data_IF_523137058211
#
_entry.id   IF_523137058211
#
_cell.length_a   1.000
_cell.length_b   1.000
_cell.length_c   1.000
_cell.angle_alpha   90.00
_cell.angle_beta   90.00
_cell.angle_gamma   90.00
#
_symmetry.space_group_name_H-M   'P 1'
#
loop_
_entity.id
_entity.type
_entity.pdbx_description
1 polymer ?
#
# COMPACT_ATOMS: atom_id res chain seq x y z
N UNK A 1 -5.01 -45.62 -3.37
CA UNK A 1 -6.00 -45.38 -4.01
C UNK A 1 -5.39 -44.10 -4.37
N UNK A 2 -5.01 -44.03 -5.59
CA UNK A 2 -4.24 -42.90 -6.40
C UNK A 2 -4.93 -41.79 -6.35
N UNK A 3 -4.48 -40.77 -5.73
CA UNK A 3 -4.84 -39.29 -5.89
C UNK A 3 -4.79 -38.65 -7.12
N UNK A 4 -5.51 -38.37 -8.08
CA UNK A 4 -5.61 -37.93 -9.26
C UNK A 4 -5.46 -36.29 -8.90
N UNK A 5 -4.15 -35.54 -9.86
CA UNK A 5 -3.61 -34.25 -9.99
C UNK A 5 -5.09 -33.51 -10.48
N UNK A 6 -5.43 -32.39 -9.26
CA UNK A 6 -6.59 -31.65 -10.28
C UNK A 6 -5.89 -30.81 -11.39
N UNK A 7 -6.42 -30.71 -12.70
CA UNK A 7 -6.47 -30.41 -13.49
C UNK A 7 -6.83 -28.70 -13.44
N UNK A 8 -5.86 -27.31 -14.16
CA UNK A 8 -6.18 -26.38 -13.40
C UNK A 8 -6.91 -26.24 -14.59
N UNK A 9 -8.12 -25.46 -14.05
CA UNK A 9 -9.61 -24.69 -14.82
C UNK A 9 -9.06 -24.07 -15.73
N UNK A 10 -9.70 -24.15 -17.12
CA UNK A 10 -9.16 -23.21 -18.20
C UNK A 10 -9.77 -21.43 -17.53
N UNK A 11 -10.32 -21.45 -16.90
CA UNK A 11 -11.12 -19.71 -16.45
C UNK A 11 -9.87 -19.40 -15.09
N UNK A 12 -8.77 -19.99 -14.76
CA UNK A 12 -8.32 -19.53 -13.47
C UNK A 12 -7.34 -18.76 -13.60
N UNK A 13 -7.00 -18.84 -14.93
CA UNK A 13 -5.65 -17.58 -15.63
C UNK A 13 -6.21 -16.05 -15.34
N UNK A 14 -7.51 -16.17 -16.28
CA UNK A 14 -7.75 -14.41 -15.77
C UNK A 14 -8.29 -14.05 -14.62
N UNK A 15 -8.57 -14.93 -13.70
CA UNK A 15 -8.72 -14.33 -12.24
C UNK A 15 -6.90 -14.22 -11.58
N UNK A 16 -6.17 -14.76 -12.39
CA UNK A 16 -4.57 -14.13 -11.60
C UNK A 16 -4.66 -12.86 -11.29
N UNK A 17 -3.92 -12.02 -10.08
CA UNK A 17 -3.59 -10.96 -10.49
C UNK A 17 -2.56 -10.66 -11.59
N UNK A 18 -1.37 -11.55 -11.93
CA UNK A 18 -0.92 -11.36 -12.84
C UNK A 18 -1.66 -10.76 -13.97
N UNK A 19 -1.94 -11.82 -14.51
CA UNK A 19 -3.22 -11.54 -15.81
C UNK A 19 -3.92 -10.17 -15.82
N UNK A 20 -4.10 -9.88 -14.65
CA UNK A 20 -4.72 -8.70 -14.37
C UNK A 20 -3.95 -7.25 -14.75
N UNK A 21 -2.95 -7.84 -14.00
CA UNK A 21 -1.62 -6.55 -13.91
C UNK A 21 -1.46 -6.16 -15.81
N UNK A 22 -0.85 -7.50 -16.35
CA UNK A 22 -0.87 -7.55 -17.72
C UNK A 22 -1.40 -6.82 -18.06
N UNK A 23 -2.64 -7.06 -18.63
CA UNK A 23 -3.72 -6.81 -19.58
C UNK A 23 -3.93 -5.06 -19.11
N UNK A 24 -4.13 -4.71 -17.96
CA UNK A 24 -4.31 -3.56 -17.43
C UNK A 24 -2.75 -2.63 -18.21
N UNK A 25 -1.62 -3.12 -17.95
CA UNK A 25 -0.64 -2.15 -18.54
C UNK A 25 -0.64 -2.39 -20.12
N UNK A 26 -0.67 -3.43 -20.68
CA UNK A 26 -1.27 -3.45 -22.04
C UNK A 26 -2.40 -2.91 -22.15
N UNK A 27 -2.88 -2.79 -22.08
CA UNK A 27 -4.29 -1.85 -22.65
C UNK A 27 -3.91 -0.10 -22.52
N UNK A 28 -3.45 0.38 -21.08
CA UNK A 28 -2.74 1.51 -21.26
C UNK A 28 -1.70 1.72 -22.48
N UNK A 29 -1.01 1.25 -22.23
CA UNK A 29 0.04 0.74 -23.36
C UNK A 29 0.43 1.54 -24.64
N UNK A 30 -1.59 0.51 -25.45
CA UNK A 30 -1.91 0.47 -26.35
C UNK A 30 -2.57 1.78 -26.29
N UNK A 31 -3.80 2.12 -25.56
CA UNK A 31 -4.33 3.55 -25.69
C UNK A 31 -3.53 4.72 -25.93
N UNK A 32 -2.18 4.84 -25.10
CA UNK A 32 -1.60 5.71 -24.83
C UNK A 32 -0.57 6.05 -26.26
N UNK A 33 -0.27 4.68 -27.02
CA UNK A 33 0.53 4.63 -28.53
C UNK A 33 -0.77 5.10 -29.46
N UNK A 34 -1.83 4.75 -29.27
CA UNK A 34 -2.72 4.92 -30.66
C UNK A 34 -3.78 6.28 -30.02
N UNK A 35 -3.69 7.27 -29.25
CA UNK A 35 -3.79 7.93 -29.03
C UNK A 35 -2.58 9.39 -29.47
N UNK A 36 -1.48 8.81 -29.19
CA UNK A 36 -0.55 9.59 -29.40
C UNK A 36 0.32 9.71 -31.63
N UNK A 37 -0.44 8.33 -31.77
CA UNK A 37 0.02 8.27 -33.28
C UNK A 37 -1.25 8.87 -33.89
N UNK A 38 -2.57 8.74 -33.63
CA UNK A 38 -3.56 9.85 -33.85
C UNK A 38 -2.82 11.84 -33.73
N UNK A 39 -2.88 11.58 -32.90
CA UNK A 39 -2.26 13.04 -32.93
C UNK A 39 -1.30 13.33 -33.45
N UNK A 40 -0.02 12.78 -33.78
CA UNK A 40 1.08 13.11 -34.76
C UNK A 40 1.03 12.78 -36.22
N UNK A 41 -0.14 11.98 -36.28
CA UNK A 41 -1.31 12.13 -38.07
C UNK A 41 -1.64 13.18 -38.29
N UNK A 42 -2.70 13.60 -37.38
CA UNK A 42 -3.62 14.81 -37.12
C UNK A 42 -2.59 16.40 -37.32
N UNK A 43 -1.49 16.29 -36.12
CA UNK A 43 -0.69 16.90 -36.36
C UNK A 43 0.08 17.38 -37.47
N UNK A 44 0.76 16.52 -38.42
CA UNK A 44 1.27 16.53 -39.45
C UNK A 44 0.40 16.65 -40.78
N UNK A 45 -0.82 16.10 -40.60
CA UNK A 45 -1.69 16.94 -41.71
C UNK A 45 -1.83 18.48 -41.27
N UNK A 46 -2.33 18.86 -40.13
CA UNK A 46 -2.47 20.38 -40.23
C UNK A 46 -1.61 21.52 -40.56
N UNK A 47 -0.45 20.66 -39.85
CA UNK A 47 1.13 21.51 -40.41
C UNK A 47 1.31 22.08 -42.09
N UNK A 48 1.17 20.52 -42.58
CA UNK A 48 1.07 20.57 -43.88
C UNK A 48 -0.28 21.69 -44.94
N UNK A 49 -1.60 21.89 -44.08
CA UNK A 49 -2.59 22.13 -44.40
C UNK A 49 -2.13 23.88 -44.33
N UNK A 50 -1.61 24.36 -42.57
CA UNK A 50 -1.35 25.61 -42.72
C UNK A 50 -0.19 26.32 -43.44
N UNK A 51 0.64 25.09 -43.47
CA UNK A 51 1.69 25.86 -44.44
C UNK A 51 1.57 25.60 -45.85
N UNK A 52 0.86 25.01 -46.76
CA UNK A 52 -0.16 25.29 -48.03
C UNK A 52 -0.84 26.99 -47.62
N UNK A 53 -1.41 26.89 -46.92
CA UNK A 53 -2.22 28.14 -46.33
C UNK A 53 -1.38 29.08 -46.11
N UNK A 54 -0.33 29.69 -45.78
CA UNK A 54 0.42 30.79 -45.68
C UNK A 54 1.15 30.68 -47.43
N UNK A 55 1.60 29.94 -47.94
CA UNK A 55 1.97 29.82 -49.58
C UNK A 55 1.09 30.19 -50.00
N UNK A 56 0.08 29.99 -49.99
CA UNK A 56 -0.97 31.12 -51.13
C UNK A 56 -1.55 31.91 -50.93
N UNK A 57 -1.68 32.38 -49.51
CA UNK A 57 -1.94 34.07 -49.07
C UNK A 57 -0.60 34.77 -49.63
N UNK A 58 0.71 34.44 -49.11
CA UNK A 58 2.05 35.23 -49.62
C UNK A 58 1.94 35.16 -51.33
N UNK A 59 1.87 34.00 -51.82
CA UNK A 59 1.51 33.61 -53.43
C UNK A 59 0.67 35.04 -54.41
N UNK A 60 -0.62 34.62 -53.37
CA UNK A 60 -1.31 36.30 -54.34
C UNK A 60 -1.07 37.79 -53.72
N UNK A 61 -0.64 38.03 -52.90
CA UNK A 61 -0.01 39.54 -52.46
C UNK A 61 1.52 39.46 -53.01
N UNK A 62 2.21 38.58 -53.81
CA UNK A 62 3.25 39.01 -55.03
C UNK A 62 2.91 39.06 -55.99
N UNK A 63 1.54 38.48 -56.31
CA UNK A 63 0.84 38.68 -57.36
C UNK A 63 0.68 39.76 -57.53
N UNK A 64 -0.39 40.37 -56.76
CA UNK A 64 -0.89 41.65 -56.46
C UNK A 64 0.05 42.67 -56.50
N UNK A 65 1.01 42.56 -56.04
CA UNK A 65 2.23 43.83 -56.06
C UNK A 65 2.62 43.67 -58.00
N UNK A 66 2.74 42.48 -58.10
CA UNK A 66 3.53 42.28 -59.39
C UNK A 66 2.58 43.17 -61.09
N UNK A 67 0.92 42.38 -60.59
CA UNK A 67 0.04 43.23 -61.66
C UNK A 67 0.02 44.70 -61.01
N UNK A 68 0.19 45.36 -60.04
CA UNK A 68 0.00 46.90 -59.80
C UNK A 68 1.47 47.41 -60.30
N UNK A 69 2.11 46.71 -60.55
CA UNK A 69 3.49 47.21 -61.04
C UNK A 69 3.80 47.25 -62.43
N UNK A 70 2.86 46.48 -63.00
CA UNK A 70 3.11 46.19 -64.89
C UNK A 70 2.48 47.44 -65.21
N UNK A 71 2.43 48.08 -66.53
CA UNK A 71 2.05 48.62 -67.62
C UNK A 71 0.96 48.22 -68.35
N UNK A 72 0.07 48.12 -68.98
CA UNK A 72 -0.90 47.83 -69.99
C UNK A 72 -0.44 47.10 -71.37
N UNK A 73 1.17 47.70 -71.18
CA UNK A 73 1.89 46.91 -72.44
C UNK A 73 2.63 46.35 -71.91
N UNK A 74 3.03 46.06 -70.77
CA UNK A 74 4.19 44.65 -70.14
C UNK A 74 3.03 43.36 -69.90
N UNK A 75 1.64 43.64 -70.11
CA UNK A 75 0.90 41.99 -69.79
C UNK A 75 0.76 40.97 -70.17
N UNK A 76 1.65 40.46 -71.55
CA UNK A 76 1.88 39.59 -72.57
C UNK A 76 3.22 38.87 -71.20
N UNK A 77 4.10 40.21 -70.86
CA UNK A 77 5.13 39.88 -70.27
C UNK A 77 5.21 39.30 -68.62
N UNK A 78 3.60 39.53 -67.96
CA UNK A 78 3.27 39.50 -66.62
C UNK A 78 2.81 38.57 -66.81
N UNK A 79 1.98 37.58 -67.69
CA UNK A 79 1.76 36.47 -68.21
C UNK A 79 2.36 35.13 -68.53
N UNK A 80 3.41 35.71 -69.57
CA UNK A 80 4.66 34.59 -69.64
C UNK A 80 5.18 34.34 -67.95
N UNK A 81 5.47 35.51 -67.35
CA UNK A 81 5.61 35.26 -65.91
C UNK A 81 4.83 34.24 -65.13
N UNK A 82 4.07 34.50 -65.11
CA UNK A 82 2.75 34.00 -64.22
C UNK A 82 2.63 32.31 -64.75
N UNK A 83 2.71 32.60 -65.70
CA UNK A 83 3.02 30.71 -66.59
C UNK A 83 4.37 30.42 -66.44
N UNK A 84 5.47 30.91 -66.70
CA UNK A 84 6.47 30.28 -66.13
C UNK A 84 6.88 29.66 -64.37
N UNK A 85 5.66 30.56 -63.64
CA UNK A 85 5.46 30.54 -62.32
C UNK A 85 4.85 29.36 -61.79
N UNK A 86 3.54 29.14 -62.73
CA UNK A 86 2.78 27.71 -62.82
C UNK A 86 3.46 26.41 -63.35
N UNK A 87 4.09 26.35 -64.45
CA UNK A 87 4.82 25.39 -64.77
C UNK A 87 6.03 25.29 -63.81
N UNK A 88 7.05 26.06 -63.19
CA UNK A 88 7.50 25.46 -62.18
C UNK A 88 6.85 24.76 -60.93
N UNK A 89 5.60 24.92 -60.54
CA UNK A 89 5.06 24.18 -59.37
C UNK A 89 3.90 23.24 -60.25
N UNK A 90 4.30 22.64 -61.33
CA UNK A 90 3.17 21.97 -61.68
C UNK A 90 2.99 20.77 -60.83
N UNK A 91 4.43 20.07 -60.18
CA UNK A 91 3.91 18.77 -59.44
C UNK A 91 3.44 19.20 -58.06
N UNK A 92 3.03 21.07 -57.75
CA UNK A 92 1.52 21.15 -57.08
C UNK A 92 0.64 21.34 -56.67
N UNK A 93 0.43 21.30 -58.65
CA UNK A 93 -0.88 21.38 -58.56
C UNK A 93 -1.41 23.15 -59.10
N UNK A 94 -0.20 24.08 -58.87
CA UNK A 94 -0.59 25.28 -58.34
C UNK A 94 -0.79 25.72 -59.34
N UNK A 95 -1.95 27.08 -59.63
CA UNK A 95 -2.30 27.94 -60.70
C UNK A 95 -3.17 29.23 -60.46
N UNK A 96 -3.01 29.40 -61.05
CA UNK A 96 -3.58 31.28 -61.33
C UNK A 96 -4.32 31.47 -62.00
N UNK A 97 -5.67 32.05 -61.23
CA UNK A 97 -6.88 33.01 -62.35
C UNK A 97 -7.21 34.39 -62.29
N UNK A 98 -7.37 35.14 -63.07
CA UNK A 98 -7.40 36.48 -63.13
C UNK A 98 -8.71 36.68 -63.34
N UNK A 99 -9.58 37.33 -62.64
CA UNK A 99 -11.37 37.61 -63.00
C UNK A 99 -11.07 39.29 -62.96
N UNK A 100 -12.18 39.36 -64.09
CA UNK A 100 -12.73 40.77 -64.09
C UNK A 100 -13.38 41.39 -63.03
N UNK A 101 -13.92 42.65 -63.12
CA UNK A 101 -15.69 43.32 -62.19
C UNK A 101 -16.30 42.54 -61.85
N UNK A 102 -16.84 42.03 -63.40
CA UNK A 102 -18.50 41.05 -63.57
C UNK A 102 -17.77 39.35 -63.12
N UNK A 103 -16.93 39.33 -62.45
CA UNK A 103 -16.40 37.63 -62.19
C UNK A 103 -16.21 36.65 -63.27
N UNK A 104 -16.29 37.73 -64.75
CA UNK A 104 -16.10 36.72 -66.04
C UNK A 104 -14.20 36.52 -65.19
N UNK A 105 -13.88 34.94 -66.11
CA UNK A 105 -12.60 35.00 -66.48
C UNK A 105 -11.66 35.34 -67.05
N UNK A 106 -11.22 36.22 -66.93
CA UNK A 106 -9.83 36.59 -67.80
C UNK A 106 -8.67 36.52 -68.29
N UNK A 107 -7.93 35.15 -67.62
CA UNK A 107 -7.12 34.45 -68.23
C UNK A 107 -7.12 33.30 -67.00
N UNK A 108 -6.43 32.42 -67.56
CA UNK A 108 -5.62 31.34 -66.23
C UNK A 108 -4.66 31.12 -66.76
N UNK A 109 -3.63 29.98 -65.80
CA UNK A 109 -2.29 29.10 -66.30
C UNK A 109 -2.93 28.33 -66.58
N UNK A 110 -1.69 27.27 -67.49
CA UNK A 110 -2.08 26.36 -67.98
C UNK A 110 -2.70 25.00 -67.08
N UNK A 111 -2.22 24.86 -66.09
CA UNK A 111 -2.57 24.27 -64.93
C UNK A 111 -3.83 24.50 -64.40
N UNK A 112 -4.48 25.27 -64.52
CA UNK A 112 -5.66 25.52 -64.11
C UNK A 112 -6.90 24.86 -63.96
N UNK A 113 -7.40 23.99 -63.46
CA UNK A 113 -8.81 23.12 -63.33
C UNK A 113 -9.88 23.84 -64.14
N UNK A 114 -9.95 22.87 -65.27
CA UNK A 114 -11.49 22.90 -66.60
C UNK A 114 -12.25 24.12 -65.86
N UNK A 115 -12.40 23.67 -64.57
CA UNK A 115 -13.94 24.65 -63.79
C UNK A 115 -12.96 24.98 -62.67
N UNK A 116 -12.29 26.64 -63.15
CA UNK A 116 -12.05 27.34 -61.74
C UNK A 116 -13.35 27.44 -60.78
N UNK A 117 -12.98 27.36 -59.71
CA UNK A 117 -14.32 27.38 -59.27
C UNK A 117 -14.94 28.73 -59.60
N UNK A 118 -15.83 29.46 -59.65
CA UNK A 118 -16.44 30.41 -59.74
C UNK A 118 -17.47 30.25 -58.54
N UNK A 119 -16.75 30.47 -57.08
CA UNK A 119 -16.97 31.01 -55.59
C UNK A 119 -17.58 32.53 -55.69
N UNK A 120 -18.55 32.82 -54.95
CA UNK A 120 -19.37 34.23 -54.53
C UNK A 120 -17.66 35.00 -54.23
N UNK A 121 -18.13 36.42 -54.84
CA UNK A 121 -16.75 37.09 -54.80
C UNK A 121 -16.29 38.03 -53.44
N UNK A 122 -17.35 37.65 -52.54
CA UNK A 122 -16.92 37.96 -50.44
C UNK A 122 -16.48 37.51 -49.94
N UNK A 123 -15.96 36.71 -50.21
CA UNK A 123 -14.89 36.14 -49.24
C UNK A 123 -13.65 36.18 -49.44
N UNK A 124 -12.93 37.15 -48.56
CA UNK A 124 -11.48 37.98 -48.46
C UNK A 124 -10.87 37.17 -47.48
N UNK A 125 -9.34 36.78 -48.47
CA UNK A 125 -8.23 36.19 -47.82
C UNK A 125 -8.16 34.76 -47.51
N UNK A 126 -9.52 34.46 -46.58
CA UNK A 126 -9.29 32.95 -46.26
C UNK A 126 -8.60 31.99 -46.98
N UNK A 127 -8.19 31.18 -47.01
CA UNK A 127 -8.22 29.98 -47.73
C UNK A 127 -9.29 28.52 -47.39
N UNK A 128 -9.52 28.22 -48.60
CA UNK A 128 -10.75 27.32 -48.72
C UNK A 128 -10.48 25.87 -49.22
N UNK A 129 -10.83 25.23 -48.90
CA UNK A 129 -10.78 23.95 -49.06
C UNK A 129 -11.89 23.39 -50.81
N UNK A 130 -11.29 23.22 -51.92
CA UNK A 130 -12.51 23.25 -52.32
C UNK A 130 -12.41 21.84 -53.77
N UNK A 131 -13.44 21.32 -53.74
CA UNK A 131 -13.50 19.92 -54.98
C UNK A 131 -11.73 19.47 -54.68
N UNK A 132 -11.00 19.28 -54.05
CA UNK A 132 -9.32 18.64 -53.92
C UNK A 132 -8.73 20.04 -54.09
N UNK A 133 -9.24 20.85 -53.73
CA UNK A 133 -7.77 21.80 -54.18
C UNK A 133 -7.87 22.95 -52.92
N UNK A 134 -6.93 23.39 -52.93
CA UNK A 134 -7.06 24.80 -51.73
C UNK A 134 -6.78 26.25 -52.21
N UNK A 135 -7.24 26.73 -51.85
CA UNK A 135 -7.74 28.59 -52.78
C UNK A 135 -7.91 29.22 -52.03
N UNK A 136 -6.95 30.42 -52.79
CA UNK A 136 -7.00 32.05 -51.40
C UNK A 136 -7.49 32.84 -52.60
N UNK A 137 -7.99 33.52 -52.44
CA UNK A 137 -9.33 34.87 -52.77
C UNK A 137 -8.88 36.23 -52.75
N UNK A 138 -8.22 36.90 -54.02
CA UNK A 138 -8.47 38.91 -53.73
C UNK A 138 -8.62 39.34 -54.65
N UNK A 139 -9.58 40.23 -53.93
CA UNK A 139 -9.89 41.38 -54.52
C UNK A 139 -8.72 42.50 -54.87
N UNK A 140 -9.19 43.05 -56.08
CA UNK A 140 -7.72 44.22 -56.38
C UNK A 140 -9.07 45.59 -56.49
N UNK A 141 -8.97 46.27 -55.29
CA UNK A 141 -9.42 47.32 -55.01
C UNK A 141 -8.60 48.52 -54.96
N UNK A 142 -8.56 49.90 -55.97
CA UNK A 142 -9.15 49.85 -57.01
C UNK A 142 -9.00 48.57 -58.36
N UNK A 143 -9.68 47.89 -58.98
CA UNK A 143 -9.16 47.42 -60.13
C UNK A 143 -8.22 47.87 -61.19
N UNK A 144 -7.19 46.67 -61.52
CA UNK A 144 -5.89 47.11 -62.02
C UNK A 144 -6.42 46.76 -63.65
N UNK A 145 -6.62 47.53 -64.66
CA UNK A 145 -6.63 46.96 -65.94
C UNK A 145 -7.96 45.74 -66.24
N UNK A 146 -8.97 46.18 -65.68
CA UNK A 146 -9.76 45.18 -66.38
C UNK A 146 -9.55 44.06 -64.68
N UNK A 147 -8.64 43.79 -64.51
CA UNK A 147 -8.74 42.80 -63.24
C UNK A 147 -9.45 43.06 -61.86
N UNK A 148 -10.56 42.40 -61.49
CA UNK A 148 -10.95 42.77 -60.41
C UNK A 148 -11.00 42.11 -58.97
N UNK A 149 -10.18 40.49 -59.23
CA UNK A 149 -9.89 39.52 -58.66
C UNK A 149 -8.49 39.09 -59.11
N UNK A 150 -7.92 38.48 -58.20
CA UNK A 150 -6.65 37.39 -58.11
C UNK A 150 -7.37 36.55 -57.30
N UNK A 151 -6.96 35.20 -57.91
CA UNK A 151 -7.32 33.62 -57.25
C UNK A 151 -5.96 32.71 -57.58
N UNK A 152 -5.66 32.19 -56.24
CA UNK A 152 -4.03 31.11 -56.20
C UNK A 152 -4.89 30.40 -55.88
N UNK A 153 -4.39 28.78 -56.46
CA UNK A 153 -5.04 27.80 -55.69
C UNK A 153 -3.75 26.61 -55.76
N UNK A 154 -4.17 25.65 -54.90
CA UNK A 154 -3.00 24.68 -55.30
C UNK A 154 -3.46 22.68 -55.02
N UNK A 155 -3.43 21.69 -55.53
CA UNK A 155 -4.19 20.78 -55.48
C UNK A 155 -3.57 20.07 -54.01
N UNK A 156 -4.71 19.56 -53.39
CA UNK A 156 -4.39 18.64 -51.93
C UNK A 156 -4.24 17.23 -52.21
N UNK A 157 -4.21 16.39 -53.74
CA UNK A 157 -3.43 15.66 -54.09
C UNK A 157 -2.17 14.83 -53.78
N UNK A 158 -1.11 15.87 -53.51
CA UNK A 158 0.14 15.93 -52.76
C UNK A 158 0.02 15.29 -51.52
N UNK A 159 -0.51 16.65 -50.54
CA UNK A 159 -0.88 16.42 -49.18
C UNK A 159 -1.31 14.64 -49.18
N UNK A 160 -2.73 14.83 -49.94
CA UNK A 160 -3.28 13.38 -49.74
C UNK A 160 -2.36 11.95 -49.87
N UNK A 161 -1.36 12.07 -50.81
CA UNK A 161 -0.51 11.32 -51.20
C UNK A 161 0.68 11.13 -49.87
N UNK A 162 1.22 12.43 -49.81
CA UNK A 162 1.55 12.43 -47.95
C UNK A 162 1.45 11.65 -47.60
N UNK A 163 0.17 12.17 -47.08
CA UNK A 163 -1.12 11.38 -45.99
C UNK A 163 -0.86 10.00 -45.59
N UNK A 164 -1.15 9.08 -47.31
CA UNK A 164 -1.23 7.66 -47.11
C UNK A 164 0.03 7.06 -47.05
N UNK A 165 1.10 7.44 -47.23
CA UNK A 165 2.61 7.14 -46.60
C UNK A 165 2.49 7.19 -45.28
N UNK A 166 1.88 8.27 -44.25
CA UNK A 166 2.04 8.13 -43.42
C UNK A 166 1.14 7.20 -42.40
N UNK A 167 -0.03 6.58 -43.23
CA UNK A 167 -1.59 6.28 -42.94
C UNK A 167 -0.45 4.68 -42.93
N UNK A 168 0.64 4.30 -44.00
CA UNK A 168 1.02 3.09 -43.86
C UNK A 168 1.74 3.13 -42.60
N UNK A 169 2.53 3.93 -42.81
CA UNK A 169 3.79 3.80 -41.15
C UNK A 169 3.02 3.68 -39.62
N UNK A 170 1.74 4.67 -40.13
CA UNK A 170 1.29 4.59 -38.13
C UNK A 170 0.20 3.27 -38.25
N UNK A 171 -0.11 2.72 -39.16
CA UNK A 171 -0.61 1.32 -39.15
C UNK A 171 0.47 0.18 -38.62
N UNK A 172 1.63 0.45 -39.43
CA UNK A 172 2.77 -0.67 -39.47
C UNK A 172 3.00 -0.61 -37.08
N UNK A 173 2.88 1.02 -37.17
CA UNK A 173 3.46 1.29 -35.94
C UNK A 173 2.19 0.97 -35.16
N UNK A 174 1.38 1.17 -35.04
CA UNK A 174 0.38 0.78 -34.64
C UNK A 174 0.10 -1.30 -34.09
N UNK A 175 0.23 -1.76 -35.58
CA UNK A 175 0.20 -3.07 -35.04
C UNK A 175 1.54 -3.86 -34.40
N UNK A 176 2.71 -3.41 -34.67
CA UNK A 176 3.54 -3.45 -33.68
C UNK A 176 3.47 -3.32 -32.20
N UNK A 177 2.75 -2.07 -31.95
CA UNK A 177 2.86 -2.05 -31.03
C UNK A 177 1.81 -2.67 -29.90
N UNK A 178 0.33 -2.92 -30.77
CA UNK A 178 -0.62 -4.36 -30.69
C UNK A 178 0.64 -5.86 -30.19
N UNK A 179 1.06 -6.01 -30.73
CA UNK A 179 1.69 -7.68 -30.80
C UNK A 179 2.41 -7.49 -29.44
N UNK A 180 3.30 -6.28 -29.68
CA UNK A 180 4.34 -6.17 -28.38
C UNK A 180 3.60 -5.85 -27.35
N UNK A 181 3.13 -5.01 -26.71
CA UNK A 181 2.42 -4.52 -25.15
C UNK A 181 1.92 -5.72 -24.51
N UNK A 182 1.30 -6.76 -25.30
CA UNK A 182 0.82 -7.72 -24.30
C UNK A 182 2.13 -8.62 -24.11
N UNK A 183 3.06 -8.87 -24.66
CA UNK A 183 4.21 -9.85 -24.43
C UNK A 183 5.18 -9.10 -23.47
N UNK A 184 5.33 -7.82 -23.90
CA UNK A 184 6.19 -7.31 -22.20
C UNK A 184 5.32 -6.68 -21.41
N UNK A 185 3.87 -6.79 -21.53
CA UNK A 185 3.18 -6.59 -19.97
C UNK A 185 3.25 -8.21 -19.35
N UNK A 186 3.13 -8.97 -20.31
CA UNK A 186 2.74 -10.28 -19.65
C UNK A 186 4.38 -10.89 -19.02
N UNK A 187 5.65 -10.80 -20.00
CA UNK A 187 6.30 -10.72 -19.15
C UNK A 187 6.62 -9.61 -17.37
N UNK A 188 6.74 -8.64 -17.88
CA UNK A 188 6.84 -7.85 -16.50
C UNK A 188 5.82 -8.15 -15.55
N UNK A 189 4.50 -8.71 -15.52
CA UNK A 189 4.04 -9.02 -14.75
C UNK A 189 4.50 -10.32 -14.07
N UNK A 190 5.06 -11.42 -15.08
CA UNK A 190 5.80 -12.52 -14.36
C UNK A 190 6.39 -12.49 -13.75
N UNK A 191 7.35 -11.25 -13.91
CA UNK A 191 8.52 -11.03 -13.42
C UNK A 191 8.44 -11.20 -11.65
N UNK A 192 7.38 -9.96 -12.24
CA UNK A 192 7.42 -8.96 -10.82
C UNK A 192 6.50 -9.99 -9.05
N UNK A 193 5.70 -11.01 -10.05
CA UNK A 193 4.86 -12.20 -9.30
C UNK A 193 5.24 -13.17 -9.17
N UNK A 194 6.26 -13.34 -9.45
CA UNK A 194 7.56 -15.11 -9.52
C UNK A 194 8.18 -14.33 -7.98
N UNK A 195 8.62 -13.28 -8.12
CA UNK A 195 9.61 -12.37 -7.02
C UNK A 195 8.69 -12.57 -5.48
N UNK A 196 6.95 -12.39 -5.50
CA UNK A 196 6.27 -12.60 -4.59
C UNK A 196 5.86 -13.86 -4.17
N UNK A 197 5.91 -14.53 -5.21
CA UNK A 197 5.79 -16.00 -5.15
C UNK A 197 7.18 -16.61 -4.29
N UNK A 198 7.95 -16.58 -4.74
CA UNK A 198 9.13 -16.97 -3.55
C UNK A 198 9.08 -16.68 -1.94
N UNK A 199 8.79 -15.63 -1.94
CA UNK A 199 8.55 -14.63 -0.42
C UNK A 199 7.37 -15.49 -0.27
N UNK A 200 6.43 -16.06 -0.64
CA UNK A 200 5.29 -16.82 -0.16
C UNK A 200 5.68 -17.90 0.51
N UNK A 201 6.22 -18.76 -0.70
CA UNK A 201 6.77 -20.20 -0.97
C UNK A 201 7.41 -20.36 0.51
N UNK A 202 8.66 -19.35 0.87
CA UNK A 202 9.73 -19.46 2.05
C UNK A 202 8.75 -18.97 3.04
N UNK A 203 7.91 -18.30 3.15
CA UNK A 203 7.56 -17.82 4.73
C UNK A 203 6.32 -19.07 4.96
N UNK A 204 5.40 -19.79 4.02
CA UNK A 204 4.75 -20.78 4.40
C UNK A 204 5.72 -22.01 4.17
N UNK A 205 6.78 -21.92 4.41
CA UNK A 205 7.75 -23.40 4.73
C UNK A 205 8.12 -23.02 6.24
N UNK A 206 8.18 -21.52 6.75
CA UNK A 206 8.92 -21.25 8.03
C UNK A 206 8.40 -21.68 8.97
N UNK A 207 8.84 -23.02 9.86
CA UNK A 207 8.66 -23.40 10.71
C UNK A 207 8.58 -22.69 11.81
N UNK A 208 7.90 -22.28 12.75
CA UNK A 208 7.71 -21.24 14.28
C UNK A 208 8.88 -22.19 15.22
N UNK A 209 8.98 -23.09 15.20
CA UNK A 209 9.96 -23.90 16.02
C UNK A 209 11.44 -24.02 15.74
N UNK A 210 11.96 -23.52 14.53
CA UNK A 210 13.33 -23.12 14.07
C UNK A 210 13.57 -21.90 14.38
N UNK A 211 14.27 -21.72 15.36
CA UNK A 211 14.39 -20.25 15.92
C UNK A 211 15.27 -19.87 14.82
N UNK A 212 15.86 -20.05 13.64
CA UNK A 212 17.10 -19.57 13.02
C UNK A 212 16.64 -19.14 11.77
N UNK A 213 15.15 -19.68 11.07
CA UNK A 213 14.98 -19.61 9.69
C UNK A 213 14.33 -18.33 9.54
N UNK A 214 14.76 -17.20 9.16
CA UNK A 214 14.71 -15.85 8.57
C UNK A 214 14.42 -15.70 7.16
N UNK A 215 13.39 -15.15 6.43
CA UNK A 215 13.14 -14.69 4.83
C UNK A 215 14.44 -13.93 4.65
N UNK A 216 15.15 -14.16 3.49
CA UNK A 216 16.44 -13.40 3.18
C UNK A 216 16.16 -12.50 2.58
N UNK A 217 17.15 -11.68 2.92
CA UNK A 217 16.60 -9.97 2.42
C UNK A 217 17.53 -10.10 1.08
N UNK A 218 16.99 -9.29 -0.13
CA UNK A 218 17.68 -9.29 -1.44
C UNK A 218 18.46 -8.17 -1.48
N UNK A 219 18.41 -7.19 -0.35
CA UNK A 219 19.29 -6.07 -0.54
C UNK A 219 18.81 -4.57 -1.93
N UNK A 220 18.00 -4.80 -2.15
CA UNK A 220 16.90 -4.12 -2.94
C UNK A 220 17.00 -2.67 -2.42
N UNK A 221 16.80 -2.64 -1.18
CA UNK A 221 15.76 -1.95 -0.69
C UNK A 221 14.47 -1.58 -0.67
N UNK A 222 13.82 -1.92 -1.58
CA UNK A 222 12.27 -1.62 -2.38
C UNK A 222 11.24 -2.51 -1.07
N UNK A 223 10.30 -1.93 -1.41
CA UNK A 223 9.04 -2.45 -0.50
C UNK A 223 8.93 -3.73 -0.31
N UNK A 224 9.37 -4.71 -1.06
CA UNK A 224 10.03 -5.80 -0.54
C UNK A 224 10.94 -6.64 0.53
N UNK A 225 12.05 -5.53 0.22
CA UNK A 225 13.02 -5.94 1.29
C UNK A 225 11.94 -5.69 2.93
N UNK A 226 10.99 -4.49 2.62
CA UNK A 226 10.46 -3.94 4.07
C UNK A 226 9.48 -4.62 4.28
N UNK A 227 8.83 -5.63 3.55
CA UNK A 227 8.02 -6.62 3.79
C UNK A 227 8.49 -7.72 4.68
N UNK A 228 9.96 -8.42 4.13
CA UNK A 228 10.48 -9.14 4.41
C UNK A 228 11.17 -9.17 6.20
N UNK A 229 11.75 -7.56 6.05
CA UNK A 229 11.54 -7.18 7.87
C UNK A 229 11.08 -7.34 8.45
N UNK A 230 9.47 -6.74 8.13
CA UNK A 230 8.52 -6.46 8.85
C UNK A 230 7.77 -8.29 9.17
N UNK A 231 7.86 -8.78 8.80
CA UNK A 231 7.59 -10.40 8.94
C UNK A 231 8.99 -11.28 9.65
N UNK A 232 10.45 -11.09 9.69
CA UNK A 232 10.95 -11.53 10.38
C UNK A 232 10.57 -10.77 11.91
N UNK A 233 10.72 -9.54 12.28
CA UNK A 233 10.24 -9.04 13.52
C UNK A 233 8.71 -9.61 13.99
N UNK A 234 8.20 -9.97 13.09
CA UNK A 234 6.55 -10.94 13.57
C UNK A 234 7.23 -12.61 14.39
N UNK A 235 8.42 -13.21 13.49
CA UNK A 235 8.63 -14.49 13.87
C UNK A 235 9.40 -14.32 14.76
N UNK A 236 10.43 -12.98 15.13
CA UNK A 236 10.92 -12.94 16.46
C UNK A 236 10.32 -12.62 17.82
N UNK A 237 9.22 -11.99 17.30
CA UNK A 237 8.37 -11.99 18.55
C UNK A 237 7.63 -13.33 18.93
N UNK A 238 7.26 -13.60 18.05
CA UNK A 238 6.37 -15.12 18.05
C UNK A 238 7.73 -16.30 19.09
N UNK A 239 8.72 -16.33 18.06
CA UNK A 239 9.85 -16.99 18.83
C UNK A 239 9.72 -16.99 20.29
N UNK A 240 10.33 -15.81 20.42
CA UNK A 240 10.22 -15.33 22.04
C UNK A 240 8.84 -15.57 23.06
N UNK A 241 7.92 -15.94 22.35
CA UNK A 241 6.43 -15.91 23.20
C UNK A 241 6.61 -17.25 23.37
N UNK A 242 7.54 -18.26 22.18
CA UNK A 242 6.56 -19.32 22.09
C UNK A 242 7.71 -20.53 23.24
N UNK A 243 9.05 -19.52 23.20
CA UNK A 243 10.00 -20.32 24.31
C UNK A 243 9.84 -19.33 25.94
N UNK A 244 9.27 -18.68 25.87
CA UNK A 244 8.67 -18.19 27.42
C UNK A 244 7.38 -19.13 27.72
N UNK A 245 6.45 -19.35 27.15
CA UNK A 245 5.73 -20.17 27.27
C UNK A 245 6.45 -21.53 27.80
N UNK A 246 7.17 -22.36 26.93
CA UNK A 246 7.90 -23.74 26.71
C UNK A 246 8.91 -23.68 28.23
N UNK A 247 9.52 -22.52 28.34
CA UNK A 247 10.21 -22.64 30.02
C UNK A 247 9.54 -22.52 31.50
N UNK A 248 8.15 -21.37 30.71
CA UNK A 248 7.16 -21.72 31.89
C UNK A 248 6.90 -23.11 32.43
N UNK A 249 6.02 -23.70 30.97
CA UNK A 249 5.77 -25.31 31.53
C UNK A 249 7.13 -25.99 31.71
N UNK A 250 8.39 -25.72 31.50
CA UNK A 250 8.63 -27.06 31.61
C UNK A 250 9.34 -26.56 34.18
N UNK A 251 9.21 -25.12 33.94
CA UNK A 251 9.42 -24.98 35.32
C UNK A 251 8.22 -25.16 36.11
N UNK A 252 7.21 -25.27 35.78
CA UNK A 252 5.49 -25.45 36.18
C UNK A 252 5.53 -27.23 36.69
N UNK A 253 6.05 -27.95 35.80
CA UNK A 253 6.01 -29.23 35.48
C UNK A 253 7.58 -29.59 36.70
N UNK A 254 8.46 -29.42 37.03
CA UNK A 254 9.28 -28.93 38.06
C UNK A 254 8.46 -28.84 39.49
N UNK A 255 8.07 -27.75 40.01
CA UNK A 255 7.67 -26.97 40.71
C UNK A 255 6.47 -28.47 41.02
N UNK A 256 5.87 -29.10 40.53
CA UNK A 256 4.59 -30.27 40.32
C UNK A 256 5.47 -31.30 41.10
N UNK A 257 6.72 -31.82 40.75
CA UNK A 257 7.34 -32.53 40.87
C UNK A 257 7.57 -33.34 42.14
N UNK A 258 8.38 -31.95 43.28
CA UNK A 258 8.36 -32.11 44.28
C UNK A 258 7.33 -32.43 45.12
N UNK A 259 6.24 -31.60 45.44
CA UNK A 259 5.54 -32.23 46.03
C UNK A 259 4.95 -34.02 46.28
N UNK A 260 4.81 -33.85 44.81
CA UNK A 260 4.38 -35.60 44.38
C UNK A 260 5.33 -36.12 44.71
N UNK A 261 6.81 -35.85 44.92
CA UNK A 261 7.56 -37.02 45.36
C UNK A 261 7.57 -36.82 47.09
N UNK A 262 7.54 -35.91 47.64
CA UNK A 262 7.61 -35.78 48.85
C UNK A 262 5.96 -36.66 49.44
N UNK A 263 5.08 -36.34 48.76
CA UNK A 263 3.62 -37.21 49.11
C UNK A 263 4.06 -39.02 49.01
N UNK A 264 4.57 -39.19 47.68
CA UNK A 264 4.95 -40.63 47.34
C UNK A 264 5.93 -40.95 48.72
N UNK A 265 6.89 -40.07 49.20
CA UNK A 265 8.22 -40.93 49.79
C UNK A 265 7.18 -41.18 51.24
N UNK A 266 6.25 -40.31 51.79
CA UNK A 266 5.75 -40.20 53.30
C UNK A 266 4.73 -41.58 53.26
N UNK A 267 4.03 -41.86 52.07
CA UNK A 267 3.34 -43.15 51.83
C UNK A 267 4.24 -44.20 51.63
N UNK A 268 5.22 -44.15 51.15
CA UNK A 268 6.30 -45.30 51.17
C UNK A 268 6.57 -45.39 52.43
N UNK A 269 7.41 -44.60 53.01
CA UNK A 269 8.05 -44.61 55.34
C UNK A 269 6.59 -45.39 55.28
N UNK A 270 5.24 -44.66 55.46
CA UNK A 270 3.91 -45.24 56.16
C UNK A 270 3.93 -46.81 55.62
N UNK A 271 4.13 -46.90 54.95
CA UNK A 271 4.21 -48.83 54.67
C UNK A 271 4.95 -49.63 54.70
N UNK A 272 6.31 -48.78 55.15
CA UNK A 272 7.66 -49.94 55.36
C UNK A 272 8.19 -49.87 56.86
N UNK A 273 6.93 -50.56 57.34
CA UNK A 273 7.60 -51.03 58.68
C UNK A 273 5.71 -50.54 59.44
N UNK A 274 5.76 -51.56 60.93
CA UNK A 274 5.10 -50.94 61.93
C UNK A 274 5.09 -49.81 62.82
N UNK A 275 4.72 -49.19 62.96
CA UNK A 275 4.80 -47.64 63.75
C UNK A 275 3.68 -47.66 64.42
N UNK A 276 3.96 -46.45 65.32
CA UNK A 276 3.26 -46.16 66.22
C UNK A 276 2.17 -45.20 65.98
N UNK A 277 0.77 -45.17 66.47
CA UNK A 277 -0.59 -44.18 66.12
C UNK A 277 -0.01 -42.88 66.31
N UNK A 278 0.86 -42.33 66.55
CA UNK A 278 1.39 -40.84 66.62
C UNK A 278 2.08 -40.86 65.19
N UNK A 279 3.25 -41.79 65.21
CA UNK A 279 3.73 -41.39 63.61
C UNK A 279 2.72 -41.64 62.59
N UNK A 280 1.92 -42.69 62.18
CA UNK A 280 0.65 -42.59 61.12
C UNK A 280 0.10 -40.86 61.20
N UNK A 281 0.01 -40.54 62.64
CA UNK A 281 -0.80 -39.19 62.39
C UNK A 281 0.24 -38.05 61.91
N UNK A 282 1.70 -38.08 62.10
CA UNK A 282 2.45 -37.32 61.61
C UNK A 282 2.66 -37.78 60.44
N UNK A 283 2.52 -38.62 59.96
CA UNK A 283 2.66 -38.92 58.07
C UNK A 283 1.64 -38.52 57.56
N UNK A 284 1.03 -38.63 58.05
CA UNK A 284 -0.51 -38.17 57.23
C UNK A 284 -0.78 -36.41 57.40
N UNK A 285 -0.43 -36.12 58.50
CA UNK A 285 -0.39 -34.23 58.46
C UNK A 285 0.78 -33.43 57.43
N UNK A 286 1.96 -34.78 56.74
CA UNK A 286 2.62 -34.01 55.82
C UNK A 286 2.12 -34.39 54.87
N UNK A 287 1.36 -35.26 54.60
CA UNK A 287 0.80 -35.84 53.44
C UNK A 287 -0.36 -34.55 53.18
N UNK A 288 -0.90 -34.29 53.55
CA UNK A 288 -2.03 -33.15 53.78
C UNK A 288 -1.64 -31.93 53.37
N UNK A 289 -0.34 -31.40 54.42
CA UNK A 289 0.15 -30.32 53.64
C UNK A 289 0.84 -30.14 52.66
N UNK A 290 1.65 -31.51 52.10
CA UNK A 290 1.95 -31.53 50.50
C UNK A 290 0.72 -31.42 49.29
N UNK A 291 -0.42 -32.01 49.75
CA UNK A 291 -1.50 -31.49 49.26
C UNK A 291 -1.98 -30.15 49.03
N UNK A 292 -1.97 -29.43 50.19
CA UNK A 292 -2.31 -27.94 49.74
C UNK A 292 -0.76 -27.28 49.41
N UNK A 293 0.22 -27.42 49.07
CA UNK A 293 0.72 -27.10 48.71
C UNK A 293 0.61 -26.99 47.25
N UNK A 294 0.32 -28.19 46.40
CA UNK A 294 0.24 -28.82 45.31
C UNK A 294 -0.65 -28.24 44.80
N UNK A 295 -1.94 -28.13 45.36
CA UNK A 295 -3.50 -27.04 45.52
C UNK A 295 -2.77 -26.03 45.29
N UNK A 296 -2.12 -25.07 46.17
CA UNK A 296 -1.77 -23.86 45.77
C UNK A 296 -1.02 -23.60 44.62
N UNK A 297 -0.54 -24.24 44.22
CA UNK A 297 0.41 -24.40 43.22
C UNK A 297 -0.06 -24.43 41.53
N UNK A 298 -0.75 -25.27 41.46
CA UNK A 298 -2.32 -25.26 40.40
C UNK A 298 -3.07 -24.06 40.42
N UNK A 299 -3.48 -23.78 41.36
CA UNK A 299 -4.06 -22.18 41.56
C UNK A 299 -3.65 -20.80 41.11
N UNK A 300 -2.37 -21.12 41.40
CA UNK A 300 -1.67 -20.01 40.83
C UNK A 300 -1.47 -19.88 39.14
N UNK A 301 -0.65 -21.44 38.76
CA UNK A 301 -0.84 -22.01 36.98
C UNK A 301 -2.23 -21.49 36.57
N UNK A 302 -3.48 -21.49 37.15
CA UNK A 302 -4.51 -21.28 36.66
C UNK A 302 -4.94 -20.15 36.26
N UNK A 303 -4.63 -19.19 37.45
CA UNK A 303 -4.65 -17.84 37.37
C UNK A 303 -3.92 -17.20 36.59
N UNK A 304 -2.40 -17.44 36.71
CA UNK A 304 -1.44 -16.85 35.22
C UNK A 304 -2.33 -17.46 34.07
N UNK A 305 -2.58 -18.76 34.13
CA UNK A 305 -3.14 -18.75 32.16
C UNK A 305 -4.86 -18.23 32.25
N UNK A 306 -5.56 -17.99 33.08
CA UNK A 306 -6.31 -17.08 32.73
C UNK A 306 -5.92 -15.74 32.43
N UNK A 307 -5.10 -15.28 32.69
CA UNK A 307 -4.75 -13.54 33.04
C UNK A 307 -3.93 -13.59 31.71
N UNK A 308 -3.53 -14.73 31.14
CA UNK A 308 -3.00 -14.54 29.42
C UNK A 308 -3.93 -14.54 28.67
N UNK A 309 -5.42 -14.98 29.13
CA UNK A 309 -5.83 -15.12 28.29
C UNK A 309 -7.27 -14.22 27.70
N UNK A 310 -7.36 -13.28 29.01
CA UNK A 310 -8.64 -12.77 29.04
C UNK A 310 -7.90 -11.23 29.30
N UNK A 311 -7.01 -10.29 29.37
CA UNK A 311 -6.83 -8.82 28.86
C UNK A 311 -8.06 -8.35 28.49
N UNK A 312 -8.96 -8.36 27.85
CA UNK A 312 -9.91 -7.46 27.80
C UNK A 312 -11.25 -7.54 28.31
N UNK A 313 -11.61 -8.89 29.12
CA UNK A 313 -12.80 -8.96 29.80
C UNK A 313 -12.74 -8.85 31.06
N UNK A 314 -12.11 -8.59 32.18
CA UNK A 314 -11.91 -8.66 33.22
C UNK A 314 -12.82 -7.22 33.66
N UNK A 315 -14.34 -7.54 34.21
CA UNK A 315 -15.12 -6.18 34.64
C UNK A 315 -14.36 -5.48 35.59
N UNK A 316 -14.16 -4.68 35.17
CA UNK A 316 -13.53 -3.09 36.10
C UNK A 316 -14.67 -3.05 36.45
N UNK A 317 -14.65 -2.80 37.78
CA UNK A 317 -15.31 -2.30 38.79
C UNK A 317 -14.95 -1.33 39.66
N UNK A 318 -15.65 -0.15 40.40
CA UNK A 318 -15.06 0.16 41.61
C UNK A 318 -14.66 -0.33 42.73
N UNK A 319 -13.49 -0.33 43.18
CA UNK A 319 -13.03 -0.90 44.36
C UNK A 319 -12.24 0.21 45.04
N UNK A 320 -12.79 0.33 46.76
CA UNK A 320 -12.45 0.93 47.58
C UNK A 320 -11.22 -0.19 48.02
N UNK A 321 -9.79 0.62 47.80
CA UNK A 321 -8.88 -0.33 48.32
C UNK A 321 -7.89 -0.11 49.98
N UNK A 322 -8.94 0.33 50.61
CA UNK A 322 -8.95 1.15 52.06
C UNK A 322 -9.85 0.05 52.89
N UNK A 323 -10.82 -0.42 52.16
CA UNK A 323 -11.72 -1.29 52.63
C UNK A 323 -11.06 -2.82 52.37
N UNK A 324 -10.63 -3.06 51.17
CA UNK A 324 -9.73 -4.25 50.76
C UNK A 324 -8.73 -4.61 51.67
N UNK A 325 -7.87 -3.87 52.01
CA UNK A 325 -6.80 -4.00 52.91
C UNK A 325 -7.25 -4.17 53.90
N UNK A 326 -8.09 -3.67 54.85
CA UNK A 326 -8.63 -3.77 56.24
C UNK A 326 -8.88 -5.33 56.13
N UNK A 327 -9.53 -5.58 55.42
CA UNK A 327 -10.34 -6.77 54.96
C UNK A 327 -9.65 -7.95 55.06
N UNK A 328 -8.51 -7.56 54.06
CA UNK A 328 -7.44 -8.86 53.85
C UNK A 328 -6.07 -8.97 55.28
N UNK A 329 -5.98 -7.73 55.54
CA UNK A 329 -5.51 -8.03 57.02
C UNK A 329 -6.11 -8.82 58.62
N UNK A 330 -7.60 -8.27 58.50
CA UNK A 330 -8.23 -9.02 59.21
C UNK A 330 -8.39 -10.94 59.36
N UNK A 331 -7.99 -11.12 58.07
CA UNK A 331 -8.00 -12.63 57.60
C UNK A 331 -6.62 -13.24 57.87
N UNK A 332 -5.71 -12.47 57.77
CA UNK A 332 -4.53 -13.56 58.38
C UNK A 332 -3.85 -13.01 60.15
N UNK A 333 -4.72 -12.18 60.87
CA UNK A 333 -4.61 -11.77 62.01
C UNK A 333 -4.06 -12.52 62.75
N UNK A 334 -5.15 -13.70 62.91
CA UNK A 334 -4.79 -15.16 63.53
C UNK A 334 -3.63 -16.23 63.20
N UNK A 335 -3.43 -16.00 62.13
CA UNK A 335 -2.02 -16.83 61.31
C UNK A 335 -0.96 -16.28 62.15
N UNK A 336 -0.91 -14.58 61.82
CA UNK A 336 0.25 -13.96 62.58
C UNK A 336 0.63 -13.93 63.97
N UNK A 337 -0.71 -13.62 65.03
CA UNK A 337 -1.02 -14.37 66.17
C UNK A 337 0.22 -15.48 66.50
N UNK A 338 -0.44 -16.38 65.43
CA UNK A 338 0.06 -17.71 66.13
C UNK A 338 1.83 -17.99 65.92
N UNK A 339 2.33 -16.96 64.95
CA UNK A 339 3.48 -16.77 64.65
C UNK A 339 4.25 -16.02 65.90
N UNK A 340 3.49 -15.34 66.72
CA UNK A 340 3.75 -14.11 67.29
C UNK A 340 4.34 -12.76 66.41
N UNK A 341 3.92 -12.42 64.90
CA UNK A 341 3.97 -11.31 64.30
C UNK A 341 3.39 -10.17 64.96
N UNK A 342 3.17 -8.95 65.05
CA UNK A 342 2.34 -8.14 64.96
C UNK A 342 1.93 -7.39 63.65
N UNK A 343 0.48 -8.23 63.13
CA UNK A 343 0.06 -7.45 61.49
C UNK A 343 -1.07 -6.22 62.41
N UNK A 344 -0.73 -5.31 61.52
CA UNK A 344 -0.94 -3.33 61.41
C UNK A 344 -1.41 -3.25 60.14
N UNK A 345 -2.81 -2.04 60.46
CA UNK A 345 -2.95 -1.64 59.07
C UNK A 345 -2.51 0.14 59.73
N UNK A 346 -1.81 0.62 58.33
CA UNK A 346 -1.21 1.94 58.82
C UNK A 346 -1.94 2.98 58.98
N UNK A 347 -1.64 3.96 57.34
CA UNK A 347 -2.55 4.81 56.95
C UNK A 347 -3.59 4.40 56.17
N UNK A 348 -5.05 3.96 55.60
CA UNK A 348 -5.82 3.68 55.46
C UNK A 348 -6.27 5.08 54.77
N UNK A 349 -6.54 5.49 53.28
CA UNK A 349 -6.75 6.68 52.96
C UNK A 349 -8.03 6.15 52.04
N UNK A 350 -9.55 6.48 52.37
CA UNK A 350 -10.49 6.19 50.94
C UNK A 350 -9.52 6.53 49.56
N UNK A 351 -10.01 5.27 48.80
CA UNK A 351 -9.46 5.34 47.48
C UNK A 351 -10.02 4.05 46.52
N UNK A 352 -10.94 4.65 45.53
CA UNK A 352 -11.62 4.46 44.64
C UNK A 352 -11.13 4.03 43.49
N UNK A 353 -10.69 2.82 43.13
CA UNK A 353 -9.98 2.57 42.03
C UNK A 353 -10.63 2.01 41.09
N UNK A 354 -10.88 1.83 39.38
CA UNK A 354 -11.22 1.23 38.49
C UNK A 354 -10.05 -0.36 37.76
N UNK A 355 -11.19 -1.44 38.85
CA UNK A 355 -10.30 -2.54 38.94
C UNK A 355 -11.30 -3.83 39.25
N UNK A 356 -10.24 -5.24 38.83
CA UNK A 356 -11.22 -6.42 39.54
C UNK A 356 -11.10 -6.57 41.25
N UNK A 357 -12.46 -6.40 41.98
CA UNK A 357 -12.16 -6.78 42.87
C UNK A 357 -11.08 -8.17 43.43
N UNK A 358 -11.82 -9.24 42.79
CA UNK A 358 -10.79 -10.38 43.74
C UNK A 358 -9.74 -10.70 42.57
N UNK A 359 -9.00 -9.97 42.20
CA UNK A 359 -7.36 -10.08 41.59
C UNK A 359 -6.93 -9.24 42.83
N UNK A 360 -7.46 -7.99 42.88
CA UNK A 360 -6.77 -7.15 43.55
C UNK A 360 -6.58 -7.53 45.00
N UNK A 361 -7.65 -8.19 45.52
CA UNK A 361 -7.58 -9.11 47.18
C UNK A 361 -6.46 -10.18 46.77
N UNK A 362 -6.60 -10.73 45.73
CA UNK A 362 -5.59 -11.75 45.39
C UNK A 362 -4.02 -11.47 45.29
N UNK A 363 -3.36 -10.16 44.62
CA UNK A 363 -2.23 -9.56 44.71
C UNK A 363 -2.35 -9.48 46.41
N UNK A 364 -3.09 -8.85 47.06
CA UNK A 364 -2.89 -8.23 48.63
C UNK A 364 -2.67 -9.43 49.37
N UNK A 365 -3.55 -10.63 49.19
CA UNK A 365 -3.36 -11.62 49.70
C UNK A 365 -1.82 -12.13 49.56
N UNK A 366 -1.46 -12.41 49.01
CA UNK A 366 -0.14 -13.20 48.40
C UNK A 366 0.97 -12.06 48.81
N UNK A 367 0.61 -10.46 48.97
CA UNK A 367 1.97 -10.02 49.67
C UNK A 367 1.61 -10.02 51.33
N UNK A 368 0.57 -9.75 51.91
CA UNK A 368 0.63 -10.42 53.73
C UNK A 368 0.91 -11.47 53.64
N UNK A 369 0.81 -12.61 53.03
CA UNK A 369 0.87 -14.09 53.46
C UNK A 369 2.39 -14.32 53.16
N UNK A 370 3.07 -13.63 52.05
CA UNK A 370 4.41 -13.26 51.98
C UNK A 370 5.31 -13.10 53.17
N UNK A 371 4.83 -11.23 53.56
CA UNK A 371 5.09 -10.49 54.75
C UNK A 371 5.14 -11.87 56.04
N UNK A 372 4.36 -12.35 56.28
CA UNK A 372 4.02 -13.36 57.54
C UNK A 372 4.51 -13.85 57.11
N UNK A 373 4.84 -14.37 56.00
CA UNK A 373 6.29 -15.97 56.04
C UNK A 373 7.51 -15.76 56.31
N UNK A 374 7.77 -14.70 55.74
CA UNK A 374 8.87 -14.38 56.05
C UNK A 374 10.06 -13.76 57.16
N UNK A 375 9.04 -13.05 57.81
CA UNK A 375 8.82 -12.34 59.08
C UNK A 375 8.82 -13.11 60.44
N UNK A 376 10.16 -12.77 61.09
CA UNK A 376 10.88 -13.46 62.21
C UNK A 376 9.66 -13.25 63.75
N UNK A 377 9.52 -14.05 64.45
CA UNK A 377 9.14 -14.22 65.95
C UNK A 377 8.97 -12.39 66.46
N UNK A 378 8.33 -11.79 66.33
CA UNK A 378 8.38 -10.64 67.34
C UNK A 378 8.60 -9.35 66.26
N UNK A 379 8.28 -9.45 64.78
CA UNK A 379 8.48 -8.91 64.27
C UNK A 379 7.10 -8.26 63.65
N UNK A 380 7.22 -7.34 62.77
CA UNK A 380 5.93 -6.47 62.33
C UNK A 380 5.94 -6.28 60.71
N UNK A 381 4.32 -6.50 60.63
CA UNK A 381 4.00 -6.45 58.95
C UNK A 381 2.92 -5.41 59.29
N UNK A 382 2.91 -4.51 58.80
CA UNK A 382 2.05 -3.38 58.07
C UNK A 382 1.56 -3.22 56.77
N UNK A 383 0.46 -3.03 56.49
CA UNK A 383 0.13 -2.77 55.22
C UNK A 383 -0.86 -0.99 55.27
N UNK A 384 -0.55 -0.21 54.00
CA UNK A 384 -0.77 1.20 53.58
C UNK A 384 -1.54 1.54 52.96
N UNK A 385 -2.55 1.98 52.86
CA UNK A 385 -3.15 2.99 51.62
C UNK A 385 -2.84 4.16 51.42
N UNK A 386 -2.27 4.84 50.54
CA UNK A 386 -2.14 6.85 50.73
C UNK A 386 -2.62 6.87 49.48
N UNK A 387 -2.89 8.22 49.24
CA UNK A 387 -3.46 8.92 47.60
C UNK A 387 -2.09 9.81 47.40
N UNK A 388 -1.69 9.79 46.73
CA UNK A 388 -0.94 11.49 45.91
C UNK A 388 -1.93 11.89 44.90
N UNK A 389 -2.48 12.90 45.57
CA UNK A 389 -3.53 13.65 44.68
C UNK A 389 -2.79 14.38 44.05
N UNK A 390 -1.45 15.13 43.75
CA UNK A 390 -0.69 15.59 43.22
C UNK A 390 0.35 14.75 41.87
N UNK A 391 0.00 13.51 41.87
CA UNK A 391 0.48 12.46 41.10
C UNK A 391 -0.78 11.37 40.36
N UNK A 392 -2.00 11.91 40.49
CA UNK A 392 -3.01 11.08 40.72
C UNK A 392 -2.74 9.64 40.32
N UNK A 393 -2.17 8.95 41.79
CA UNK A 393 -1.47 7.90 42.12
C UNK A 393 -2.26 7.21 43.52
N UNK A 394 -2.19 6.08 43.51
CA UNK A 394 -3.17 5.34 44.85
C UNK A 394 -1.65 4.47 45.20
N UNK A 395 -0.71 4.43 45.81
CA UNK A 395 -0.39 3.38 46.61
C UNK A 395 -0.52 2.41 47.78
N UNK A 396 -0.95 1.41 47.54
CA UNK A 396 -1.04 0.60 47.84
C UNK A 396 0.36 -0.35 48.78
N UNK A 397 0.56 -0.04 49.78
CA UNK A 397 2.24 -1.09 50.24
C UNK A 397 1.78 -1.89 51.56
N UNK A 398 2.56 -2.94 51.57
CA UNK A 398 2.65 -3.75 51.87
C UNK A 398 4.29 -3.85 53.04
N UNK A 399 4.37 -3.93 54.06
CA UNK A 399 6.05 -3.59 54.68
C UNK A 399 5.63 -4.52 56.30
N UNK A 400 7.42 -5.05 55.89
CA UNK A 400 7.34 -6.25 56.75
C UNK A 400 9.18 -6.02 57.49
N UNK A 401 9.33 -6.49 58.49
CA UNK A 401 10.43 -6.37 58.73
C UNK A 401 11.64 -8.09 58.91
N UNK A 402 11.06 -8.32 58.47
CA UNK A 402 12.20 -9.89 57.95
C UNK A 402 13.15 -9.72 57.21
N UNK A 403 13.59 -10.69 56.91
CA UNK A 403 15.10 -10.69 56.30
C UNK A 403 15.52 -10.37 55.20
N UNK A 404 14.20 -9.66 54.25
CA UNK A 404 14.60 -9.03 53.26
C UNK A 404 15.22 -9.69 51.93
N UNK A 405 14.87 -9.30 50.60
CA UNK A 405 16.12 -9.71 49.54
C UNK A 405 17.10 -9.23 48.79
N UNK A 406 17.68 -10.33 49.11
CA UNK A 406 19.52 -9.75 48.69
C UNK A 406 19.53 -8.51 47.05
N UNK A 407 20.37 -8.17 46.73
CA UNK A 407 20.21 -7.39 45.69
C UNK A 407 19.94 -8.03 44.37
N UNK A 408 20.99 -8.92 44.47
CA UNK A 408 20.63 -10.08 43.07
C UNK A 408 19.29 -10.89 42.93
N UNK A 409 18.72 -11.01 44.34
CA UNK A 409 17.22 -11.82 44.14
C UNK A 409 15.61 -10.82 43.83
N UNK A 410 16.45 -9.26 44.27
CA UNK A 410 15.46 -7.97 43.62
C UNK A 410 15.33 -8.07 42.22
N UNK A 411 16.39 -8.71 41.47
CA UNK A 411 16.74 -8.57 39.74
C UNK A 411 15.62 -9.98 38.95
N UNK A 412 15.55 -10.54 39.99
CA UNK A 412 14.45 -11.59 39.01
C UNK A 412 13.07 -11.61 39.27
#
# INVERSE_FOLDING_TARGET
MVSTPLQPSRGAVWRTLRFRLAAWNAAVVIVTALVTLIGLRQGVRWALVHELDQVLVDDVHEIELAIRSVTTAGRPALREGLTRMAEGHERRGWYVALFGEDGESIWFSPDAPARAPTLPLERNQSPISFDGFRVVRQPLSPPVDGVGMIQVGATLEHIRADMARIDQWVLLAAGAVLLTAPLCGYWLASRAARTIGDIITTAATLRPIRLGEHLAIRGSGDELDMLALTINGLLDRIAVYVDSKRDFLANAAHELRTPLAAIRSSVEVALNGERSPEEYEDLMVDVIEECGALEALVNQLLLLAETEADLPTARMEPVDLSVLASKSVDMFTGVADARGIELITGRLEPAIILGNAAHLRQVLNNLIDNAVKYTHQGGRVTTDVTVDAAQQQVELRVNDTGQGLTPTEQQH
#
